data_IF_131068572666
#
_entry.id   IF_131068572666
#
_cell.length_a   1.000
_cell.length_b   1.000
_cell.length_c   1.000
_cell.angle_alpha   90.00
_cell.angle_beta   90.00
_cell.angle_gamma   90.00
#
_symmetry.space_group_name_H-M   'P 1'
#
loop_
_entity.id
_entity.type
_entity.pdbx_description
1 polymer ?
#
# COMPACT_ATOMS: atom_id res chain seq x y z
N UNK A 1 -30.97 -31.83 17.06
CA UNK A 1 -30.28 -30.31 16.52
C UNK A 1 -29.59 -30.35 15.34
N UNK A 2 -30.39 -29.40 14.42
CA UNK A 2 -29.92 -29.88 12.58
C UNK A 2 -28.70 -29.12 12.35
N UNK A 3 -27.87 -29.66 11.84
CA UNK A 3 -26.67 -29.43 10.94
C UNK A 3 -26.43 -27.71 11.01
N UNK A 4 -27.71 -27.36 10.17
CA UNK A 4 -27.50 -25.74 10.36
C UNK A 4 -27.20 -25.05 10.85
N UNK A 5 -27.67 -25.33 12.29
CA UNK A 5 -27.54 -24.52 13.43
C UNK A 5 -26.12 -24.07 13.76
N UNK A 6 -24.94 -25.48 13.77
CA UNK A 6 -23.82 -25.29 13.35
C UNK A 6 -23.19 -24.48 12.49
N UNK A 7 -23.69 -23.98 11.68
CA UNK A 7 -22.72 -24.11 10.24
C UNK A 7 -23.35 -21.88 10.83
N UNK A 8 -24.45 -22.12 11.57
CA UNK A 8 -25.10 -20.34 11.56
C UNK A 8 -24.15 -20.08 12.82
N UNK A 9 -23.93 -20.84 14.08
CA UNK A 9 -23.43 -20.55 15.01
C UNK A 9 -21.65 -19.78 14.41
N UNK A 10 -21.01 -21.01 13.64
CA UNK A 10 -20.04 -21.01 13.39
C UNK A 10 -19.73 -19.46 12.73
N UNK A 11 -20.89 -19.55 11.60
CA UNK A 11 -20.55 -18.04 10.28
C UNK A 11 -20.91 -16.90 11.85
N UNK A 12 -21.92 -16.62 12.72
CA UNK A 12 -21.81 -15.62 13.46
C UNK A 12 -20.34 -15.39 14.55
N UNK A 13 -20.29 -16.52 14.83
CA UNK A 13 -18.35 -16.11 15.81
C UNK A 13 -17.80 -15.91 14.84
N UNK A 14 -17.47 -16.74 13.57
CA UNK A 14 -16.43 -15.46 12.53
C UNK A 14 -16.53 -14.34 12.34
N UNK A 15 -17.47 -13.67 12.11
CA UNK A 15 -18.01 -12.37 11.96
C UNK A 15 -17.92 -11.42 12.94
N UNK A 16 -18.05 -11.81 14.16
CA UNK A 16 -17.74 -11.46 15.75
C UNK A 16 -15.99 -11.30 15.71
N UNK A 17 -15.39 -12.41 15.49
CA UNK A 17 -13.92 -12.24 15.51
C UNK A 17 -13.50 -11.06 14.65
N UNK A 18 -13.86 -11.01 13.05
CA UNK A 18 -13.89 -10.40 12.14
C UNK A 18 -14.00 -8.85 12.70
N UNK A 19 -15.08 -9.00 12.94
CA UNK A 19 -15.29 -7.31 13.63
C UNK A 19 -14.49 -6.71 15.04
N UNK A 20 -14.24 -7.99 15.86
CA UNK A 20 -13.21 -7.66 16.76
C UNK A 20 -11.67 -6.85 16.09
N UNK A 21 -11.42 -7.58 15.36
CA UNK A 21 -9.61 -7.42 14.42
C UNK A 21 -10.29 -6.38 13.66
N UNK A 22 -11.12 -6.10 12.99
CA UNK A 22 -11.46 -4.53 12.46
C UNK A 22 -11.61 -3.42 13.82
N UNK A 23 -11.93 -3.49 14.83
CA UNK A 23 -12.27 -2.59 15.79
C UNK A 23 -10.88 -2.77 16.54
N UNK A 24 -9.99 -3.91 16.71
CA UNK A 24 -8.58 -3.16 17.34
C UNK A 24 -8.26 -2.65 16.17
N UNK A 25 -7.94 -2.66 14.41
CA UNK A 25 -7.36 -2.43 13.26
C UNK A 25 -7.48 -0.64 13.64
N UNK A 26 -8.79 -0.27 14.01
CA UNK A 26 -9.59 1.09 14.10
C UNK A 26 -8.80 1.88 15.06
N UNK A 27 -8.97 1.33 16.71
CA UNK A 27 -8.29 1.51 17.17
C UNK A 27 -7.00 2.11 17.41
N UNK A 28 -5.72 0.90 16.96
CA UNK A 28 -4.70 1.20 16.09
C UNK A 28 -4.37 2.20 15.41
N UNK A 29 -5.37 2.49 13.94
CA UNK A 29 -5.14 3.54 13.50
C UNK A 29 -5.58 5.04 14.01
N UNK A 30 -6.30 4.93 15.01
CA UNK A 30 -6.71 6.64 15.97
C UNK A 30 -5.40 7.12 16.77
N UNK A 31 -5.06 5.89 17.39
CA UNK A 31 -4.16 6.07 18.60
C UNK A 31 -2.57 6.47 17.86
N UNK A 32 -2.62 6.05 16.63
CA UNK A 32 -1.46 6.51 16.00
C UNK A 32 -1.40 7.32 15.18
N UNK A 33 -2.37 7.81 14.36
CA UNK A 33 -2.78 8.93 13.68
C UNK A 33 -2.49 10.82 14.29
N UNK A 34 -2.84 10.63 15.26
CA UNK A 34 -2.70 12.12 15.74
C UNK A 34 -1.44 12.50 16.36
N UNK A 35 -0.31 11.46 16.67
CA UNK A 35 0.31 11.52 17.12
C UNK A 35 1.80 12.15 16.61
N UNK A 36 1.86 13.32 17.03
CA UNK A 36 3.66 14.05 16.48
C UNK A 36 4.52 13.50 16.28
N UNK A 37 5.16 13.26 15.33
CA UNK A 37 6.61 12.57 15.44
C UNK A 37 7.88 13.11 15.11
N UNK A 38 8.55 13.83 15.92
CA UNK A 38 9.55 14.90 15.78
C UNK A 38 11.15 14.17 15.66
N UNK A 39 11.10 12.89 15.68
CA UNK A 39 12.27 12.04 15.34
C UNK A 39 12.99 12.50 13.92
N UNK A 40 14.12 13.49 13.95
CA UNK A 40 14.43 13.44 12.49
C UNK A 40 16.28 12.97 12.14
N UNK A 41 16.36 11.93 13.25
CA UNK A 41 17.98 11.66 13.37
C UNK A 41 18.77 10.82 12.48
N UNK A 42 17.38 9.93 11.57
CA UNK A 42 18.24 8.98 10.63
C UNK A 42 17.93 9.94 9.16
N UNK A 43 19.23 9.53 8.65
CA UNK A 43 19.52 10.47 6.81
C UNK A 43 18.73 9.18 5.51
N UNK A 44 18.15 10.14 5.13
CA UNK A 44 16.72 9.17 4.39
C UNK A 44 16.69 9.92 2.84
N UNK A 45 17.49 8.86 2.05
CA UNK A 45 17.29 8.70 0.45
C UNK A 45 15.61 8.40 0.49
N UNK A 46 15.09 9.84 -0.24
CA UNK A 46 13.34 9.59 -0.58
C UNK A 46 13.65 9.60 -2.21
N UNK A 47 13.27 8.34 -2.51
CA UNK A 47 13.18 8.16 -4.01
C UNK A 47 12.06 7.96 -4.57
N UNK A 48 11.72 8.26 -5.94
CA UNK A 48 10.23 8.95 -6.73
C UNK A 48 10.60 8.20 -8.06
N UNK A 49 10.28 7.26 -8.39
CA UNK A 49 10.18 6.76 -9.63
C UNK A 49 8.86 7.43 -9.90
N UNK A 50 9.90 8.39 -11.80
CA UNK A 50 8.63 8.75 -12.02
C UNK A 50 8.71 8.18 -13.70
N UNK A 51 7.41 8.45 -14.53
CA UNK A 51 6.82 8.26 -15.95
C UNK A 51 5.33 9.10 -16.52
N UNK A 52 5.93 9.46 -17.04
CA UNK A 52 4.63 10.78 -18.05
C UNK A 52 4.27 11.66 -17.09
N UNK A 53 3.35 12.49 -17.09
CA UNK A 53 2.63 13.10 -16.33
C UNK A 53 1.27 12.78 -16.51
N UNK A 54 0.87 12.85 -14.64
CA UNK A 54 -0.36 12.94 -14.80
C UNK A 54 -1.02 14.09 -14.06
N UNK A 55 -2.65 13.90 -14.35
CA UNK A 55 -3.42 15.61 -14.21
C UNK A 55 -2.86 16.37 -13.00
N UNK A 56 -2.53 15.47 -11.70
CA UNK A 56 -2.02 15.68 -10.11
C UNK A 56 -0.61 16.25 -10.26
N UNK A 57 0.05 15.56 -11.31
CA UNK A 57 1.45 15.20 -10.99
C UNK A 57 2.49 16.42 -10.54
N UNK A 58 2.04 17.89 -11.07
CA UNK A 58 2.99 19.13 -10.42
C UNK A 58 2.63 18.93 -8.66
N UNK A 59 1.04 18.67 -8.57
CA UNK A 59 0.83 19.12 -6.87
C UNK A 59 1.41 17.89 -6.07
N UNK A 60 1.72 16.77 -6.56
CA UNK A 60 2.18 15.43 -6.16
C UNK A 60 3.43 15.92 -5.39
N UNK A 61 4.31 15.59 -6.89
CA UNK A 61 5.61 16.38 -6.51
C UNK A 61 5.93 16.88 -5.70
N UNK A 62 4.86 18.00 -5.67
CA UNK A 62 4.99 19.65 -4.79
C UNK A 62 4.97 19.03 -3.10
N UNK A 63 4.37 18.45 -3.01
CA UNK A 63 3.86 18.06 -1.34
C UNK A 63 5.63 17.20 -0.76
N UNK A 64 6.57 16.59 -1.24
CA UNK A 64 7.52 15.31 -1.30
C UNK A 64 8.32 17.03 -1.11
N UNK A 65 8.67 18.33 -1.94
CA UNK A 65 9.42 19.06 -1.10
C UNK A 65 9.37 19.68 -0.41
N UNK A 66 7.95 20.12 0.37
CA UNK A 66 7.54 20.54 2.02
C UNK A 66 7.27 19.72 2.96
N UNK A 67 8.35 18.83 2.95
CA UNK A 67 8.39 17.73 4.44
C UNK A 67 9.04 18.34 5.36
N UNK A 68 8.34 18.15 6.84
CA UNK A 68 8.38 18.32 7.86
C UNK A 68 9.82 17.98 8.84
N UNK A 69 10.86 17.01 7.76
CA UNK A 69 11.80 16.58 7.91
C UNK A 69 13.43 16.94 7.43
N UNK A 70 14.18 17.21 8.36
CA UNK A 70 15.09 18.09 7.87
C UNK A 70 16.27 17.61 7.59
N UNK A 71 16.88 15.69 7.45
CA UNK A 71 17.57 15.52 7.06
C UNK A 71 16.99 14.28 6.13
N UNK A 72 17.21 14.70 5.10
CA UNK A 72 16.51 13.92 3.80
C UNK A 72 17.07 14.29 2.52
N UNK A 73 17.16 13.19 1.37
CA UNK A 73 17.82 13.57 -0.09
C UNK A 73 16.34 13.58 -0.69
N UNK A 74 16.19 14.53 -1.49
CA UNK A 74 14.79 13.86 -2.64
C UNK A 74 15.42 13.44 -3.65
N UNK A 75 15.36 12.65 -4.37
CA UNK A 75 15.53 11.81 -5.16
C UNK A 75 14.47 11.49 -6.31
N UNK A 76 14.25 12.25 -7.20
CA UNK A 76 13.90 11.38 -8.50
C UNK A 76 14.66 11.01 -9.60
N UNK A 77 14.00 9.72 -10.13
CA UNK A 77 14.26 9.11 -11.63
C UNK A 77 13.40 8.53 -12.14
N UNK A 78 14.11 8.84 -13.60
CA UNK A 78 12.93 8.66 -14.81
C UNK A 78 14.13 7.76 -15.59
N UNK A 79 13.40 7.07 -16.98
CA UNK A 79 14.08 5.73 -17.87
C UNK A 79 14.71 6.97 -18.57
N UNK A 80 14.23 8.57 -18.94
CA UNK A 80 15.08 8.58 -19.83
C UNK A 80 14.11 10.07 -20.44
N UNK A 81 15.46 11.28 -20.33
CA UNK A 81 15.41 12.31 -20.62
C UNK A 81 14.08 12.99 -21.53
N UNK A 82 13.98 11.98 -22.32
CA UNK A 82 12.59 12.27 -23.16
C UNK A 82 11.02 11.81 -22.68
N UNK A 83 10.55 11.99 -21.38
CA UNK A 83 10.21 11.36 -20.71
C UNK A 83 9.77 12.80 -20.10
N UNK A 84 8.27 13.14 -20.70
CA UNK A 84 7.81 14.63 -19.95
C UNK A 84 8.10 15.09 -18.50
N UNK A 85 7.57 13.88 -17.58
CA UNK A 85 8.19 14.01 -16.30
C UNK A 85 9.82 14.64 -16.00
N UNK A 86 10.51 14.10 -16.91
CA UNK A 86 12.17 14.86 -16.58
C UNK A 86 11.88 16.59 -16.54
N UNK A 87 11.46 16.89 -17.33
CA UNK A 87 11.36 18.32 -18.38
C UNK A 87 10.58 18.73 -16.95
N UNK A 88 9.54 18.73 -16.66
CA UNK A 88 8.72 19.23 -15.44
C UNK A 88 9.09 19.03 -13.92
N UNK A 89 9.85 17.88 -13.70
CA UNK A 89 10.89 17.98 -12.39
C UNK A 89 12.45 19.01 -12.49
N UNK A 90 12.75 18.91 -13.40
CA UNK A 90 13.90 20.18 -13.54
C UNK A 90 12.98 21.86 -13.54
N UNK A 91 12.00 21.88 -13.87
CA UNK A 91 11.07 23.15 -13.81
C UNK A 91 10.79 23.20 -12.18
N UNK A 92 10.59 22.02 -11.54
CA UNK A 92 10.10 22.36 -10.12
C UNK A 92 11.24 22.33 -9.28
N UNK A 93 12.57 21.65 -9.61
CA UNK A 93 13.48 21.84 -8.97
C UNK A 93 14.01 22.95 -8.56
N UNK A 94 14.26 23.68 -9.71
CA UNK A 94 14.78 25.25 -9.99
C UNK A 94 13.81 25.78 -9.36
N UNK A 95 12.11 26.32 -9.38
CA UNK A 95 11.84 27.02 -8.50
C UNK A 95 11.94 26.39 -6.90
N UNK A 96 11.93 25.39 -6.31
CA UNK A 96 11.14 24.87 -4.85
C UNK A 96 12.60 24.53 -4.73
N UNK A 97 13.32 24.01 -5.00
CA UNK A 97 14.76 23.22 -4.68
C UNK A 97 15.75 24.29 -3.47
N UNK A 98 15.83 25.59 -3.67
CA UNK A 98 16.35 26.45 -2.94
C UNK A 98 15.74 26.76 -1.45
N UNK A 99 14.14 26.28 -2.01
CA UNK A 99 13.25 26.58 -0.93
C UNK A 99 12.96 25.56 0.39
N UNK A 100 13.02 24.20 -0.24
CA UNK A 100 12.86 22.73 0.72
C UNK A 100 13.67 22.68 1.79
N UNK A 101 13.04 22.25 2.57
CA UNK A 101 14.12 21.34 3.56
C UNK A 101 14.36 20.30 3.18
N UNK A 102 14.82 19.79 1.63
CA UNK A 102 15.27 18.59 1.49
C UNK A 102 16.63 19.23 1.40
N UNK A 103 18.16 18.07 1.89
CA UNK A 103 19.68 19.17 1.61
C UNK A 103 20.37 18.96 0.43
N UNK A 104 19.18 18.01 -0.24
CA UNK A 104 19.67 17.91 -1.49
C UNK A 104 18.76 17.73 -2.72
N UNK A 105 18.23 18.06 -3.97
CA UNK A 105 17.44 17.49 -4.99
C UNK A 105 17.80 17.20 -6.21
N UNK A 106 17.93 16.09 -6.17
CA UNK A 106 18.28 15.33 -7.62
C UNK A 106 17.44 14.34 -8.70
N UNK A 107 17.62 14.52 -10.05
CA UNK A 107 16.97 13.91 -10.97
C UNK A 107 18.10 13.10 -11.35
N UNK A 108 17.33 11.58 -11.47
CA UNK A 108 18.49 10.62 -12.07
C UNK A 108 17.83 10.52 -13.51
N UNK A 109 18.72 10.00 -14.24
CA UNK A 109 18.23 9.40 -15.45
C UNK A 109 18.83 8.00 -15.73
N UNK A 110 17.63 6.63 -15.39
CA UNK A 110 18.38 5.38 -15.02
C UNK A 110 18.80 4.68 -16.32
N UNK A 111 18.52 5.27 -17.30
CA UNK A 111 17.94 3.74 -19.11
C UNK A 111 16.86 3.30 -18.74
N UNK A 112 16.68 2.44 -19.61
CA UNK A 112 15.74 1.69 -19.98
C UNK A 112 16.28 0.53 -19.70
N UNK A 113 15.11 -0.37 -18.99
CA UNK A 113 15.52 -1.26 -18.06
C UNK A 113 15.17 -2.98 -19.21
N UNK A 114 16.59 -3.36 -18.93
CA UNK A 114 16.65 -5.05 -20.03
C UNK A 114 16.23 -5.95 -19.18
N UNK A 115 16.04 -6.50 -17.89
CA UNK A 115 15.76 -7.53 -17.23
C UNK A 115 14.84 -7.82 -16.29
N UNK A 116 14.29 -6.59 -15.95
CA UNK A 116 13.16 -6.10 -15.10
C UNK A 116 12.46 -4.97 -15.36
N UNK A 117 10.93 -5.14 -14.61
CA UNK A 117 10.34 -3.99 -14.74
C UNK A 117 10.84 -2.36 -14.43
N UNK A 118 10.81 -1.57 -15.14
CA UNK A 118 11.20 -0.06 -14.99
C UNK A 118 11.28 0.50 -13.64
N UNK A 119 10.59 0.32 -12.93
CA UNK A 119 10.20 0.94 -11.83
C UNK A 119 11.50 0.34 -10.86
N UNK A 120 11.46 -1.14 -10.58
CA UNK A 120 12.40 -1.67 -9.93
C UNK A 120 13.88 -1.42 -10.71
N UNK A 121 14.10 -0.85 -11.58
CA UNK A 121 15.24 -0.76 -12.57
C UNK A 121 15.66 0.79 -11.85
N UNK A 122 14.73 1.61 -12.00
CA UNK A 122 15.19 2.82 -11.40
C UNK A 122 15.12 2.67 -10.09
N UNK A 123 14.39 1.98 -9.41
CA UNK A 123 15.01 1.87 -7.76
C UNK A 123 16.17 1.83 -7.42
N UNK A 124 16.64 0.46 -8.31
CA UNK A 124 17.83 -0.02 -7.95
C UNK A 124 19.06 1.14 -8.16
N UNK A 125 18.54 1.57 -9.66
CA UNK A 125 19.79 2.87 -10.10
C UNK A 125 20.12 3.52 -8.83
N UNK A 126 19.03 3.87 -8.27
CA UNK A 126 19.53 5.59 -7.34
C UNK A 126 19.78 4.39 -5.84
N UNK A 127 19.45 3.03 -5.60
CA UNK A 127 20.24 2.35 -4.39
C UNK A 127 21.81 2.34 -4.90
N UNK A 128 22.08 2.25 -6.17
CA UNK A 128 23.75 1.79 -6.50
C UNK A 128 24.00 4.05 -6.24
N UNK A 129 23.79 4.55 -6.15
CA UNK A 129 24.01 5.78 -6.31
C UNK A 129 24.34 6.78 -4.61
N UNK A 130 23.61 5.46 -3.52
CA UNK A 130 23.32 5.96 -2.13
C UNK A 130 24.82 6.19 -1.17
N UNK A 131 25.41 6.94 -0.61
CA UNK A 131 26.35 7.27 0.19
C UNK A 131 26.21 6.22 1.45
N UNK A 132 27.47 6.64 2.03
CA UNK A 132 27.58 5.50 3.66
C UNK A 132 26.82 6.45 4.57
N UNK A 133 26.33 7.53 4.59
CA UNK A 133 25.88 8.67 5.69
C UNK A 133 24.00 8.41 5.40
N UNK A 134 23.71 7.33 4.42
CA UNK A 134 22.65 7.44 4.37
C UNK A 134 21.65 6.04 5.21
N UNK A 135 20.92 6.17 5.93
CA UNK A 135 20.51 5.52 7.25
C UNK A 135 19.22 4.59 6.14
N UNK A 136 18.27 5.75 5.62
CA UNK A 136 16.93 4.57 5.35
C UNK A 136 16.68 4.91 4.11
N UNK A 137 15.86 4.19 3.07
CA UNK A 137 15.49 4.17 2.02
C UNK A 137 14.05 4.52 2.42
N UNK A 138 13.25 5.54 1.80
CA UNK A 138 12.12 5.79 1.23
C UNK A 138 11.72 5.97 0.15
N UNK A 139 10.32 5.47 -0.53
CA UNK A 139 10.15 5.21 -1.95
C UNK A 139 8.83 5.69 -1.98
N UNK A 140 8.43 6.28 -2.76
CA UNK A 140 7.10 7.08 -3.44
C UNK A 140 7.34 7.08 -4.31
N UNK A 141 5.78 6.83 -4.81
CA UNK A 141 4.98 7.09 -6.40
C UNK A 141 4.64 8.40 -6.35
N UNK A 142 4.96 8.80 -7.85
CA UNK A 142 4.63 10.34 -8.25
C UNK A 142 3.11 10.46 -8.37
N UNK A 143 2.39 9.48 -8.58
CA UNK A 143 1.10 10.20 -8.19
C UNK A 143 0.32 10.11 -7.11
N UNK A 144 0.41 10.50 -5.86
CA UNK A 144 0.39 10.45 -4.67
C UNK A 144 0.70 12.09 -4.11
N UNK A 145 0.12 12.68 -2.88
CA UNK A 145 -0.19 13.53 -2.51
C UNK A 145 0.08 13.40 -0.60
N UNK A 146 0.95 13.52 -0.31
CA UNK A 146 1.53 13.62 0.90
C UNK A 146 1.37 14.63 1.85
N UNK A 147 1.05 14.46 3.17
CA UNK A 147 1.35 15.66 4.28
C UNK A 147 2.56 15.82 4.33
N UNK A 148 2.56 17.82 5.06
CA UNK A 148 4.15 17.88 5.60
C UNK A 148 4.78 17.08 6.47
N UNK A 149 4.41 16.33 7.44
CA UNK A 149 5.35 15.26 8.45
C UNK A 149 4.69 13.61 8.07
N UNK A 150 4.37 13.47 6.80
CA UNK A 150 4.37 12.10 6.44
C UNK A 150 5.72 11.29 6.39
N UNK A 151 6.70 11.72 5.77
CA UNK A 151 7.97 11.19 6.18
C UNK A 151 8.43 11.10 7.55
N UNK A 152 7.96 12.21 8.37
CA UNK A 152 8.56 12.01 9.90
C UNK A 152 7.89 10.75 10.84
N UNK A 153 6.83 10.67 10.09
CA UNK A 153 5.70 9.47 10.39
C UNK A 153 6.01 7.94 9.65
N UNK A 154 6.48 7.85 8.51
CA UNK A 154 7.11 6.56 7.76
C UNK A 154 8.51 6.47 8.46
N UNK A 155 9.54 6.90 8.60
CA UNK A 155 10.57 6.53 8.94
C UNK A 155 10.17 6.09 10.88
N UNK A 156 9.52 6.61 11.66
CA UNK A 156 8.92 6.69 12.71
C UNK A 156 9.85 5.27 13.38
N UNK A 157 8.44 4.52 12.65
CA UNK A 157 8.62 2.62 13.34
C UNK A 157 10.05 2.41 13.35
N UNK A 158 11.07 2.73 12.16
CA UNK A 158 11.95 2.18 11.66
C UNK A 158 13.51 2.33 13.08
N UNK A 159 12.63 3.08 14.00
CA UNK A 159 13.72 3.35 15.36
C UNK A 159 14.05 1.61 16.19
N UNK A 160 13.12 1.15 15.89
CA UNK A 160 12.93 -0.39 16.58
C UNK A 160 13.46 -1.28 15.33
N UNK A 161 14.31 -2.30 16.66
CA UNK A 161 15.07 -3.26 15.14
C UNK A 161 14.14 -4.16 14.64
N UNK A 162 13.29 -4.59 15.25
CA UNK A 162 12.28 -5.64 14.91
C UNK A 162 11.11 -5.14 13.66
N UNK A 163 10.85 -3.91 13.12
CA UNK A 163 10.63 -3.27 12.56
C UNK A 163 11.29 -3.29 10.75
N UNK A 164 11.21 -4.30 10.19
CA UNK A 164 11.85 -4.51 8.43
C UNK A 164 11.44 -3.21 7.88
N UNK A 165 10.21 -3.00 7.66
CA UNK A 165 9.90 -2.07 6.84
C UNK A 165 8.74 -1.06 7.47
N UNK A 166 8.41 0.06 7.40
CA UNK A 166 7.42 0.69 7.75
C UNK A 166 6.55 0.96 6.05
N UNK A 167 5.05 1.04 5.94
CA UNK A 167 4.30 1.30 4.85
C UNK A 167 3.51 2.14 5.49
N UNK A 168 3.01 3.27 4.53
CA UNK A 168 1.60 4.09 4.32
C UNK A 168 0.59 2.78 3.55
N UNK A 169 -0.06 3.41 3.07
CA UNK A 169 -1.20 3.26 2.31
C UNK A 169 -2.65 3.80 1.06
N UNK A 170 -2.83 3.18 0.21
CA UNK A 170 -3.39 4.24 -0.53
C UNK A 170 -4.90 4.12 -0.36
N UNK A 171 -5.98 5.12 -0.10
CA UNK A 171 -7.15 5.29 -0.06
C UNK A 171 -7.78 5.72 -1.70
N UNK A 172 -8.64 4.89 -2.51
CA UNK A 172 -9.21 5.29 -3.79
C UNK A 172 -10.32 5.87 -3.04
N UNK A 173 -10.75 7.34 -3.67
CA UNK A 173 -11.44 7.89 -3.55
C UNK A 173 -12.40 8.02 -5.39
N UNK A 174 -13.56 7.71 -5.44
CA UNK A 174 -14.00 7.87 -6.87
C UNK A 174 -14.21 8.98 -7.57
N UNK A 175 -13.72 9.36 -8.59
CA UNK A 175 -13.69 10.89 -8.89
C UNK A 175 -15.10 10.95 -9.42
N UNK A 176 -15.99 10.07 -10.55
CA UNK A 176 -16.88 9.83 -11.10
C UNK A 176 -17.62 8.30 -10.10
N UNK A 177 -18.66 8.87 -9.89
CA UNK A 177 -20.04 7.78 -9.56
C UNK A 177 -20.68 7.04 -10.05
N UNK A 178 -19.20 5.81 -11.20
CA UNK A 178 -20.18 4.92 -11.84
C UNK A 178 -19.60 3.69 -11.19
N UNK A 179 -20.13 2.49 -11.34
CA UNK A 179 -19.89 1.06 -10.85
C UNK A 179 -18.79 0.76 -10.46
N UNK A 180 -18.10 0.59 -11.49
CA UNK A 180 -16.55 0.63 -11.90
C UNK A 180 -15.82 1.07 -10.60
N UNK A 181 -15.73 2.47 -10.47
CA UNK A 181 -14.92 3.00 -9.38
C UNK A 181 -15.47 2.63 -8.32
N UNK A 182 -16.49 2.73 -7.96
CA UNK A 182 -17.26 2.36 -6.76
C UNK A 182 -16.76 1.51 -6.39
N UNK A 183 -16.89 -0.08 -7.02
CA UNK A 183 -16.20 -1.43 -6.82
C UNK A 183 -14.95 -1.53 -6.52
N UNK A 184 -14.01 -0.44 -7.44
CA UNK A 184 -12.81 -0.44 -6.80
C UNK A 184 -12.25 0.12 -5.14
N UNK A 185 -13.25 1.28 -5.05
CA UNK A 185 -13.12 1.71 -3.59
C UNK A 185 -13.71 0.72 -3.09
N UNK A 186 -14.54 0.00 -2.94
CA UNK A 186 -15.03 -0.93 -1.90
C UNK A 186 -14.06 -2.07 -1.90
N UNK A 187 -13.33 -3.13 -2.82
CA UNK A 187 -12.35 -3.86 -2.88
C UNK A 187 -11.02 -3.13 -1.80
N UNK A 188 -10.75 -1.60 -2.55
CA UNK A 188 -9.70 -0.71 -1.70
C UNK A 188 -9.52 -0.87 -0.15
N UNK A 189 -11.37 -0.53 0.30
CA UNK A 189 -11.43 -0.52 1.50
C UNK A 189 -11.59 -1.62 2.64
N UNK A 190 -11.44 -2.77 2.07
CA UNK A 190 -11.85 -3.92 2.58
C UNK A 190 -10.43 -4.64 2.90
N UNK A 191 -9.56 -4.32 2.23
CA UNK A 191 -8.17 -4.68 2.12
C UNK A 191 -7.53 -3.39 3.31
N UNK A 192 -7.88 -2.00 3.12
CA UNK A 192 -7.28 -1.00 4.44
C UNK A 192 -7.79 -1.75 5.82
N UNK A 193 -8.90 -1.90 5.79
CA UNK A 193 -9.88 -2.46 6.66
C UNK A 193 -8.73 -3.88 7.54
N UNK A 194 -7.89 -4.44 6.94
CA UNK A 194 -6.92 -5.64 7.44
C UNK A 194 -6.03 -4.76 7.85
N UNK A 195 -5.55 -3.33 7.39
CA UNK A 195 -4.12 -2.68 7.94
C UNK A 195 -3.90 -2.48 9.56
N UNK A 196 -3.12 -2.58 10.12
CA UNK A 196 -2.94 -2.72 11.83
C UNK A 196 -1.77 -3.05 12.04
N UNK A 197 -2.01 -3.35 13.85
CA UNK A 197 -0.83 -4.29 14.37
C UNK A 197 -1.25 -5.14 14.34
N UNK A 198 -1.31 -5.97 13.15
CA UNK A 198 -1.77 -6.82 12.70
C UNK A 198 -0.23 -8.14 11.91
N UNK A 199 -0.18 -9.61 11.23
CA UNK A 199 1.01 -10.25 11.05
C UNK A 199 0.72 -9.66 9.24
N UNK A 200 -0.61 -9.62 9.46
CA UNK A 200 -1.39 -9.77 7.47
C UNK A 200 -0.98 -8.32 6.41
N UNK A 201 -0.35 -7.36 7.44
CA UNK A 201 0.32 -6.12 7.23
C UNK A 201 0.80 -6.63 5.88
N UNK A 202 0.75 -5.78 4.14
CA UNK A 202 1.90 -5.76 3.25
C UNK A 202 2.58 -4.71 3.01
N UNK A 203 3.15 -4.53 2.58
CA UNK A 203 4.04 -3.27 2.08
C UNK A 203 3.83 -2.83 0.96
N UNK A 204 3.67 -1.29 0.71
CA UNK A 204 2.97 -0.99 -0.62
C UNK A 204 3.84 0.07 -0.68
N UNK A 205 4.49 -0.18 -2.31
CA UNK A 205 5.92 0.67 -3.17
C UNK A 205 5.70 2.22 -2.82
N UNK A 206 4.04 2.51 -3.02
CA UNK A 206 3.90 3.95 -3.12
C UNK A 206 4.37 4.77 -1.35
N UNK A 207 3.95 4.28 -0.79
CA UNK A 207 4.33 4.93 0.71
C UNK A 207 5.47 3.58 1.61
N UNK A 208 6.65 3.56 1.40
CA UNK A 208 7.26 2.52 2.45
C UNK A 208 8.73 3.02 2.34
N UNK A 209 9.53 2.57 3.76
CA UNK A 209 10.54 2.96 3.86
C UNK A 209 11.58 1.36 4.30
N UNK A 210 12.49 1.48 5.01
CA UNK A 210 13.36 0.30 5.28
C UNK A 210 14.77 1.09 5.46
N UNK A 211 14.88 0.18 6.31
CA UNK A 211 16.79 0.35 6.81
C UNK A 211 17.87 0.01 5.73
N UNK A 212 18.92 0.90 5.72
CA UNK A 212 19.66 0.39 4.09
C UNK A 212 20.51 -0.89 5.16
N UNK A 213 20.76 -0.59 5.91
CA UNK A 213 21.12 -1.89 6.65
C UNK A 213 20.57 -3.18 6.99
N UNK A 214 19.12 -3.00 7.08
CA UNK A 214 18.09 -4.01 6.47
C UNK A 214 17.72 -4.57 5.32
N UNK A 215 18.29 -3.70 4.52
CA UNK A 215 17.78 -3.87 3.11
C UNK A 215 18.75 -4.23 2.60
N UNK A 216 20.56 -4.39 2.43
CA UNK A 216 21.78 -5.22 2.15
C UNK A 216 21.22 -6.55 2.96
N UNK A 217 21.01 -6.68 4.16
CA UNK A 217 21.13 -7.83 4.90
C UNK A 217 19.97 -8.98 4.14
N UNK A 218 19.23 -8.16 3.87
CA UNK A 218 18.07 -9.33 3.22
C UNK A 218 18.46 -9.50 1.81
N UNK A 219 19.51 -9.02 1.38
CA UNK A 219 19.59 -8.64 -0.31
C UNK A 219 18.67 -8.51 -1.11
N UNK A 220 18.01 -7.45 -0.82
CA UNK A 220 16.44 -7.29 -1.96
C UNK A 220 17.79 -6.65 -3.32
N UNK A 221 18.42 -5.99 -2.90
CA UNK A 221 19.42 -5.86 -4.50
C UNK A 221 19.64 -6.68 -5.22
N UNK A 222 19.35 -7.95 -5.06
CA UNK A 222 19.49 -9.02 -5.67
C UNK A 222 17.97 -9.71 -6.01
N UNK A 223 17.68 -9.95 -5.26
CA UNK A 223 16.06 -10.06 -4.99
C UNK A 223 15.22 -9.47 -6.04
N UNK A 224 15.60 -7.69 -6.47
CA UNK A 224 14.22 -6.87 -7.04
C UNK A 224 14.45 -7.45 -8.25
N UNK A 225 15.54 -7.56 -8.89
CA UNK A 225 15.70 -7.58 -10.44
C UNK A 225 15.00 -9.07 -11.15
N UNK A 226 14.86 -9.59 -10.49
CA UNK A 226 14.19 -11.00 -10.42
C UNK A 226 12.73 -11.05 -9.96
N UNK A 227 11.58 -10.01 -9.57
CA UNK A 227 10.67 -10.07 -9.20
C UNK A 227 9.72 -8.71 -9.84
N UNK A 228 8.45 -9.52 -9.78
CA UNK A 228 7.90 -8.17 -10.77
C UNK A 228 7.10 -6.73 -9.66
N UNK A 229 7.10 -7.29 -8.16
CA UNK A 229 6.84 -6.04 -7.18
C UNK A 229 7.93 -6.21 -6.23
N UNK A 230 8.26 -4.59 -6.41
CA UNK A 230 9.36 -4.08 -4.75
C UNK A 230 8.73 -4.13 -4.00
N UNK A 231 7.42 -4.29 -3.48
CA UNK A 231 6.71 -4.07 -2.46
C UNK A 231 6.65 -5.44 -2.27
N UNK A 232 5.75 -6.15 -2.11
CA UNK A 232 5.51 -7.61 -2.07
C UNK A 232 6.49 -8.03 -1.73
N UNK A 233 7.71 -8.33 -2.51
CA UNK A 233 8.91 -8.80 -2.54
C UNK A 233 9.67 -8.17 -1.18
N UNK A 234 9.71 -7.15 -0.75
CA UNK A 234 10.28 -6.45 0.32
C UNK A 234 9.50 -7.19 1.86
N UNK A 235 8.28 -6.93 1.61
CA UNK A 235 7.46 -7.90 2.48
C UNK A 235 7.57 -9.14 2.79
N UNK A 236 7.32 -10.03 1.78
CA UNK A 236 7.72 -11.42 2.17
C UNK A 236 9.06 -11.69 2.44
N UNK A 237 10.23 -11.31 2.03
CA UNK A 237 11.48 -11.16 2.38
C UNK A 237 11.85 -10.48 4.02
N UNK A 238 11.41 -9.60 4.33
CA UNK A 238 10.79 -8.81 5.79
C UNK A 238 10.31 -9.89 6.50
N UNK A 239 9.40 -10.07 6.09
CA UNK A 239 8.42 -11.61 6.84
C UNK A 239 9.02 -12.80 7.23
N UNK A 240 9.94 -13.16 6.29
CA UNK A 240 10.72 -14.66 6.44
C UNK A 240 12.01 -14.47 7.02
N UNK A 241 12.27 -12.79 7.49
CA UNK A 241 13.71 -13.10 8.12
C UNK A 241 12.75 -12.41 9.80
N UNK A 242 11.75 -13.03 10.16
CA UNK A 242 10.88 -13.15 11.47
C UNK A 242 10.84 -11.35 11.63
N UNK A 243 11.26 -10.17 11.08
CA UNK A 243 10.59 -8.83 11.42
C UNK A 243 9.24 -8.43 10.96
N UNK A 244 8.71 -7.52 11.05
CA UNK A 244 7.41 -7.11 11.09
C UNK A 244 7.54 -5.57 9.40
N UNK A 245 6.26 -5.58 9.24
CA UNK A 245 5.79 -4.90 8.32
C UNK A 245 4.75 -3.79 9.37
N UNK A 246 5.22 -2.55 9.50
CA UNK A 246 4.39 -1.76 9.91
C UNK A 246 3.76 -0.90 9.41
N UNK A 247 2.41 -1.03 9.53
CA UNK A 247 1.15 -0.01 8.91
C UNK A 247 1.29 1.49 9.65
N UNK A 248 1.62 2.39 8.69
CA UNK A 248 2.09 4.02 9.43
C UNK A 248 0.51 4.86 9.23
N UNK A 249 -0.56 4.50 10.08
CA UNK A 249 -1.98 5.24 9.65
C UNK A 249 -1.74 6.56 8.92
N UNK A 250 -0.66 7.74 9.43
CA UNK A 250 -0.40 9.24 9.59
C UNK A 250 -0.46 9.11 8.03
N UNK A 251 0.27 7.80 7.11
CA UNK A 251 0.83 7.74 6.15
C UNK A 251 -0.30 7.02 4.99
N UNK A 252 -1.77 7.16 5.25
CA UNK A 252 -2.99 6.46 4.27
C UNK A 252 -2.70 7.86 3.54
N UNK A 253 -2.79 7.57 2.55
CA UNK A 253 -3.06 9.12 1.04
C UNK A 253 -4.27 8.61 0.64
N UNK A 254 -4.72 9.64 0.20
CA UNK A 254 -6.08 9.47 -1.12
C UNK A 254 -5.56 10.00 -2.56
N UNK A 255 -5.91 8.60 -3.39
CA UNK A 255 -6.24 8.66 -4.93
C UNK A 255 -7.35 8.92 -5.25
N UNK A 256 -7.38 9.83 -6.05
CA UNK A 256 -8.88 9.94 -6.74
C UNK A 256 -8.99 9.47 -8.22
N UNK A 257 -9.55 8.33 -8.58
CA UNK A 257 -9.60 7.47 -9.59
C UNK A 257 -11.15 7.44 -10.13
N UNK A 258 -10.88 7.27 -11.46
CA UNK A 258 -12.45 7.25 -12.27
C UNK A 258 -11.31 5.79 -13.43
N UNK A 259 -12.72 4.86 -13.40
CA UNK A 259 -12.31 3.30 -13.69
C UNK A 259 -13.37 3.20 -14.70
N UNK A 260 -13.16 2.41 -15.74
CA UNK A 260 -13.80 1.78 -16.92
C UNK A 260 -13.66 -0.09 -15.74
N UNK A 261 -14.92 -0.53 -15.89
CA UNK A 261 -14.96 -2.32 -15.76
C UNK A 261 -13.81 -3.21 -16.10
N UNK A 262 -12.92 -2.52 -17.96
CA UNK A 262 -12.11 -3.20 -18.24
C UNK A 262 -10.64 -3.11 -17.36
N UNK A 263 -10.45 -1.84 -16.92
CA UNK A 263 -9.62 -1.01 -16.52
C UNK A 263 -9.45 -1.74 -14.75
N UNK A 264 -10.78 -2.16 -14.43
CA UNK A 264 -11.05 -2.28 -12.68
C UNK A 264 -10.59 -4.20 -13.02
N UNK A 265 -11.15 -4.66 -13.91
CA UNK A 265 -10.30 -5.89 -13.64
C UNK A 265 -9.15 -6.77 -14.11
N UNK A 266 -8.03 -5.50 -15.21
CA UNK A 266 -6.77 -5.67 -15.54
C UNK A 266 -6.65 -5.48 -14.44
N UNK A 267 -6.54 -4.29 -13.36
CA UNK A 267 -5.62 -4.06 -11.90
C UNK A 267 -6.07 -5.11 -11.29
N UNK A 268 -7.13 -5.70 -10.99
CA UNK A 268 -7.82 -6.47 -10.14
C UNK A 268 -7.12 -8.14 -10.42
N UNK A 269 -6.49 -8.30 -11.51
CA UNK A 269 -6.36 -9.54 -12.05
C UNK A 269 -4.39 -9.24 -11.58
N UNK A 270 -4.31 -8.32 -12.38
CA UNK A 270 -2.62 -7.90 -11.85
C UNK A 270 -2.69 -8.09 -10.07
N UNK A 271 -3.23 -7.88 -8.89
CA UNK A 271 -3.14 -7.30 -8.07
C UNK A 271 -3.23 -8.61 -7.55
N UNK A 272 -3.99 -9.42 -7.56
CA UNK A 272 -4.74 -10.88 -7.47
C UNK A 272 -3.59 -11.69 -7.44
N UNK A 273 -3.00 -11.47 -9.30
CA UNK A 273 -1.79 -12.52 -9.48
C UNK A 273 -0.23 -12.19 -8.77
N UNK A 274 -0.19 -10.84 -8.52
CA UNK A 274 1.23 -10.84 -7.77
C UNK A 274 1.08 -11.12 -5.94
N UNK A 275 -0.33 -10.87 -5.46
CA UNK A 275 -0.61 -11.12 -4.04
C UNK A 275 -0.21 -12.81 -4.11
N UNK A 276 -0.89 -13.91 -5.14
CA UNK A 276 -0.82 -15.26 -5.01
C UNK A 276 1.14 -15.47 -5.31
N UNK A 277 1.74 -15.02 -5.84
CA UNK A 277 3.30 -15.08 -5.59
C UNK A 277 3.83 -14.99 -4.48
N UNK A 278 3.60 -13.59 -4.20
CA UNK A 278 4.63 -13.10 -2.88
C UNK A 278 3.97 -13.04 -1.64
N UNK A 279 2.18 -13.35 -1.12
CA UNK A 279 1.91 -13.55 -0.15
C UNK A 279 0.73 -14.74 -0.20
N UNK A 280 1.00 -15.85 -0.68
CA UNK A 280 0.16 -16.80 -0.86
C UNK A 280 -0.84 -16.91 0.57
N UNK A 281 -0.52 -17.00 1.62
CA UNK A 281 -1.39 -16.91 2.64
C UNK A 281 -2.64 -15.94 2.59
N UNK A 282 -2.27 -14.93 2.63
CA UNK A 282 -3.07 -13.77 2.17
C UNK A 282 -3.85 -13.72 1.16
N UNK A 283 -3.54 -14.12 0.03
CA UNK A 283 -4.34 -14.54 -1.23
C UNK A 283 -5.29 -15.48 -1.18
N UNK A 284 -5.00 -16.79 0.11
CA UNK A 284 -5.66 -17.67 0.36
C UNK A 284 -7.05 -17.44 1.38
N UNK A 285 -6.55 -16.77 2.55
CA UNK A 285 -7.74 -15.62 2.84
C UNK A 285 -8.39 -14.53 2.27
N UNK A 286 -8.28 -14.22 1.68
CA UNK A 286 -8.83 -13.31 0.88
C UNK A 286 -10.17 -13.64 -0.24
N UNK A 287 -9.16 -15.12 -0.88
CA UNK A 287 -10.18 -15.99 -1.46
C UNK A 287 -11.42 -16.73 -0.56
N UNK A 288 -10.76 -17.75 0.00
CA UNK A 288 -11.97 -18.26 1.13
C UNK A 288 -12.28 -16.87 1.87
N UNK A 289 -12.32 -16.01 2.49
CA UNK A 289 -13.20 -14.88 2.71
C UNK A 289 -14.20 -14.17 1.75
N UNK A 290 -13.33 -14.25 0.18
CA UNK A 290 -14.84 -13.32 -0.60
C UNK A 290 -15.64 -14.67 -1.06
N UNK A 291 -15.13 -16.36 -0.77
CA UNK A 291 -16.07 -17.31 -1.40
C UNK A 291 -17.29 -17.42 -0.44
N UNK A 292 -16.40 -17.10 0.80
CA UNK A 292 -17.56 -17.38 2.32
C UNK A 292 -18.47 -16.25 2.08
N UNK A 293 -18.44 -14.93 1.92
CA UNK A 293 -19.11 -14.07 1.76
C UNK A 293 -19.92 -14.00 0.24
N UNK A 294 -19.89 -14.06 -0.75
CA UNK A 294 -20.50 -14.24 -1.90
C UNK A 294 -21.70 -15.55 -1.90
N UNK A 295 -20.84 -16.68 -1.51
CA UNK A 295 -21.89 -18.18 -1.31
C UNK A 295 -22.81 -17.88 0.08
N UNK A 296 -22.47 -17.15 1.23
CA UNK A 296 -23.38 -16.71 2.41
C UNK A 296 -24.38 -16.25 2.05
N UNK A 297 -24.04 -15.17 1.01
CA UNK A 297 -24.98 -14.03 0.69
C UNK A 297 -26.50 -14.88 -0.09
N UNK A 298 -25.68 -15.51 -1.21
CA UNK A 298 -26.40 -15.86 -2.26
C UNK A 298 -27.40 -17.69 -1.79
N UNK A 299 -26.79 -18.27 -0.75
CA UNK A 299 -27.74 -19.10 0.26
C UNK A 299 -28.30 -18.67 0.94
N UNK A 300 -28.41 -17.87 2.08
CA UNK A 300 -29.24 -17.19 2.51
C UNK A 300 -30.15 -16.36 1.67
N UNK A 301 -30.16 -15.76 0.41
CA UNK A 301 -30.81 -14.93 -0.35
C UNK A 301 -31.84 -16.27 -1.04
N UNK A 302 -31.13 -17.50 -1.65
CA UNK A 302 -31.70 -18.75 -1.98
C UNK A 302 -32.99 -19.40 -0.89
N UNK A 303 -32.35 -19.60 0.25
CA UNK A 303 -33.23 -19.81 1.77
C UNK A 303 -34.13 -18.78 1.93
N UNK A 304 -34.02 -17.70 1.85
CA UNK A 304 -35.52 -17.01 2.29
C UNK A 304 -36.23 -17.18 0.95
N UNK A 305 -35.99 -17.16 -0.48
CA UNK A 305 -36.90 -17.42 -1.14
C UNK A 305 -37.63 -18.39 -1.03
N UNK A 306 -37.14 -20.06 -0.85
CA UNK A 306 -37.76 -21.03 -0.80
C UNK A 306 -38.52 -21.23 0.39
N UNK A 307 -37.91 -20.20 1.56
CA UNK A 307 -39.06 -20.28 2.76
C UNK A 307 -40.13 -19.61 2.61
N UNK A 308 -40.54 -18.72 1.68
CA UNK A 308 -41.19 -18.05 1.43
C UNK A 308 -42.68 -18.54 0.47
N UNK A 309 -41.87 -19.05 -0.43
CA UNK A 309 -42.65 -20.14 -1.31
C UNK A 309 -43.56 -21.50 -0.45
N UNK A 310 -41.97 -21.90 0.44
CA UNK A 310 -42.67 -22.88 0.93
C UNK A 310 -43.96 -22.80 2.83
N UNK A 311 -43.89 -21.14 2.64
CA UNK A 311 -44.54 -20.48 3.75
C UNK A 311 -44.17 -21.06 5.17
N UNK A 312 -42.68 -21.76 5.60
CA UNK A 312 -41.70 -22.07 6.72
C UNK A 312 -41.41 -20.88 6.74
N UNK A 313 -41.90 -20.41 7.87
CA UNK A 313 -41.93 -18.99 9.13
C UNK A 313 -40.56 -19.24 9.37
N UNK A 314 -40.05 -20.43 10.21
CA UNK A 314 -38.90 -20.89 10.75
C UNK A 314 -37.92 -20.72 9.87
N UNK A 315 -37.74 -21.33 8.59
CA UNK A 315 -36.60 -21.12 7.59
C UNK A 315 -36.33 -20.07 7.57
N UNK A 316 -37.73 -18.91 6.99
CA UNK A 316 -37.48 -17.42 7.07
C UNK A 316 -36.50 -16.88 7.32
N UNK A 317 -36.98 -16.65 9.19
CA UNK A 317 -36.14 -16.10 10.27
C UNK A 317 -35.00 -16.45 10.01
N UNK A 318 -34.45 -17.89 10.01
CA UNK A 318 -33.29 -18.15 9.63
C UNK A 318 -32.67 -17.93 8.86
N UNK A 319 -33.04 -17.69 7.89
CA UNK A 319 -32.53 -16.65 6.76
C UNK A 319 -31.80 -15.09 7.12
N UNK A 320 -32.42 -14.69 7.73
CA UNK A 320 -32.35 -13.15 7.78
C UNK A 320 -31.56 -13.01 9.48
N UNK A 321 -31.38 -13.95 10.36
CA UNK A 321 -30.51 -14.16 11.42
C UNK A 321 -29.03 -13.92 10.69
#
# INVERSE_FOLDING_TARGET
MDWYFYIAIAAIVSQLVFLLQTYNNFRYALAKYQKKRLWHKLRVALIMPCKGLDSDFQKNVTSFFNQDYENYNLWFVVADRSDPAYSQLCKLKDQLGRACKAREVQIFTAGQATSCGQKIYNLLYCYQKITNDVDVLAFADSDICVRSDWLSHLVWPLRKSKTGVATGYRWFIPKKNNLASLALSAINAKVALLLGNTRFNQAWGGSMAVRVETFRRLGLDKIWPKTLSDDLSLGCAVKKARMKVTFVPACLVTSHESVSWRELFEFGHRQFLITRIYAPRTWWFGLLSSLYSVLGLWATAAIAVYAATTNDKNLFLFAFS
#
